data_IF_758430147226
#
_entry.id   IF_758430147226
#
_cell.length_a   1.000
_cell.length_b   1.000
_cell.length_c   1.000
_cell.angle_alpha   90.00
_cell.angle_beta   90.00
_cell.angle_gamma   90.00
#
_symmetry.space_group_name_H-M   'P 1'
#
loop_
_entity.id
_entity.type
_entity.pdbx_description
1 polymer ?
#
# COMPACT_ATOMS: atom_id res chain seq x y z
N UNK A 1 12.68 8.47 0.19
CA UNK A 1 13.11 9.40 0.57
C UNK A 1 12.37 9.60 2.22
N UNK A 2 13.02 10.70 2.80
CA UNK A 2 12.44 10.98 4.07
C UNK A 2 10.92 11.40 4.21
N UNK A 3 9.72 10.63 4.54
CA UNK A 3 8.68 10.83 4.37
C UNK A 3 8.09 11.64 5.87
N UNK A 4 7.64 12.77 5.76
CA UNK A 4 7.25 13.78 6.48
C UNK A 4 5.44 13.85 6.23
N UNK A 5 5.04 15.11 7.34
CA UNK A 5 3.37 15.74 7.08
C UNK A 5 3.53 16.23 5.68
N UNK A 6 4.46 16.97 5.00
CA UNK A 6 4.49 17.61 3.67
C UNK A 6 4.36 16.94 2.53
N UNK A 7 5.12 15.91 2.40
CA UNK A 7 5.22 15.18 1.18
C UNK A 7 4.61 14.25 0.80
N UNK A 8 2.90 14.29 1.33
CA UNK A 8 1.42 13.66 1.23
C UNK A 8 2.07 12.41 1.76
N UNK A 9 2.59 11.96 3.05
CA UNK A 9 2.26 10.44 3.31
C UNK A 9 1.28 9.48 3.02
N UNK A 10 1.73 8.13 3.79
CA UNK A 10 0.41 7.42 3.48
C UNK A 10 -0.61 7.32 4.97
N UNK A 11 -1.68 7.61 4.55
CA UNK A 11 -2.99 7.74 5.64
C UNK A 11 -3.21 6.58 5.78
N UNK A 12 -3.87 6.30 6.56
CA UNK A 12 -4.45 5.21 7.80
C UNK A 12 -5.19 5.13 8.36
N UNK A 13 -6.41 4.16 7.74
CA UNK A 13 -7.47 4.32 9.18
C UNK A 13 -7.48 3.09 9.68
N UNK A 14 -6.60 2.97 11.00
CA UNK A 14 -6.27 2.07 12.27
C UNK A 14 -7.72 1.03 12.32
N UNK A 15 -7.52 -0.14 12.87
CA UNK A 15 -8.49 -1.15 12.82
C UNK A 15 -8.98 -1.43 11.46
N UNK A 16 -9.34 -0.92 10.85
CA UNK A 16 -10.81 -0.93 9.42
C UNK A 16 -9.92 -2.06 8.63
N UNK A 17 -9.04 -2.89 8.46
CA UNK A 17 -8.80 -4.28 8.26
C UNK A 17 -10.15 -5.32 8.80
N UNK A 18 -9.92 -5.04 10.37
CA UNK A 18 -11.08 -5.98 10.60
C UNK A 18 -12.29 -6.41 10.07
N UNK A 19 -12.88 -4.81 9.22
CA UNK A 19 -14.13 -4.88 8.29
C UNK A 19 -13.94 -6.12 7.27
N UNK A 20 -12.54 -6.63 7.06
CA UNK A 20 -12.77 -7.48 6.29
C UNK A 20 -12.24 -6.73 5.07
N UNK A 21 -12.99 -7.71 3.63
CA UNK A 21 -13.01 -6.74 2.40
C UNK A 21 -14.18 -6.05 1.98
N UNK A 22 -14.04 -4.73 2.13
CA UNK A 22 -15.12 -3.56 1.77
C UNK A 22 -15.24 -3.26 0.28
N UNK A 23 -16.69 -3.39 -0.17
CA UNK A 23 -17.21 -2.98 -1.47
C UNK A 23 -16.49 -1.86 -1.72
N UNK A 24 -16.14 -1.78 -2.92
CA UNK A 24 -15.43 -0.75 -3.28
C UNK A 24 -15.66 -0.60 -5.04
N UNK A 25 -15.55 1.05 -4.93
CA UNK A 25 -16.07 1.43 -6.62
C UNK A 25 -14.63 1.44 -7.45
N UNK A 26 -14.99 1.22 -8.65
CA UNK A 26 -13.77 1.32 -9.84
C UNK A 26 -13.50 2.75 -9.95
N UNK A 27 -12.79 3.77 -9.59
CA UNK A 27 -12.86 5.09 -10.34
C UNK A 27 -12.18 5.23 -11.80
N UNK A 28 -12.43 5.60 -12.38
CA UNK A 28 -11.58 5.18 -13.80
C UNK A 28 -11.70 7.13 -14.50
N UNK A 29 -12.28 8.02 -13.69
CA UNK A 29 -12.23 9.45 -14.28
C UNK A 29 -11.91 10.67 -13.29
N UNK A 30 -11.54 10.43 -12.13
CA UNK A 30 -11.23 11.21 -11.07
C UNK A 30 -10.02 11.37 -10.63
N UNK A 31 -9.41 9.76 -10.40
CA UNK A 31 -8.10 10.23 -9.84
C UNK A 31 -7.03 9.55 -11.50
N UNK A 32 -5.76 9.92 -10.80
CA UNK A 32 -4.75 10.00 -11.83
C UNK A 32 -4.67 8.89 -12.68
N UNK A 33 -5.14 7.48 -12.19
CA UNK A 33 -5.03 6.21 -12.87
C UNK A 33 -6.21 5.61 -12.15
N UNK A 34 -6.77 4.67 -13.07
CA UNK A 34 -8.12 3.56 -12.19
C UNK A 34 -7.54 3.41 -11.28
N UNK A 35 -8.26 3.29 -10.04
CA UNK A 35 -8.43 2.98 -8.63
C UNK A 35 -9.60 2.41 -7.82
N UNK A 36 -9.44 1.24 -7.10
CA UNK A 36 -10.49 1.36 -6.34
C UNK A 36 -10.98 2.04 -4.99
N UNK A 37 -12.03 2.91 -5.03
CA UNK A 37 -12.18 3.65 -4.03
C UNK A 37 -13.06 3.14 -3.50
N UNK A 38 -13.47 3.53 -2.22
CA UNK A 38 -14.60 3.49 -1.18
C UNK A 38 -14.77 4.90 -1.31
N UNK A 39 -16.66 4.77 -0.84
CA UNK A 39 -17.17 5.88 -1.00
C UNK A 39 -17.26 7.03 0.40
N UNK A 40 -17.67 8.17 0.18
CA UNK A 40 -17.65 9.12 1.31
C UNK A 40 -18.17 8.92 2.93
N UNK A 41 -18.92 8.31 2.77
CA UNK A 41 -19.95 7.69 3.92
C UNK A 41 -19.20 6.87 4.51
N UNK A 42 -18.67 5.69 3.92
CA UNK A 42 -18.03 4.60 4.58
C UNK A 42 -16.23 4.89 4.99
N UNK A 43 -15.81 6.11 4.30
CA UNK A 43 -14.29 6.29 4.36
C UNK A 43 -14.72 7.65 6.43
N UNK A 44 -15.60 8.25 5.86
CA UNK A 44 -16.28 9.15 7.00
C UNK A 44 -16.42 8.06 8.37
N UNK A 45 -17.19 7.38 8.27
CA UNK A 45 -17.25 6.27 9.72
C UNK A 45 -16.12 5.29 10.13
N UNK A 46 -15.33 5.11 8.99
CA UNK A 46 -14.57 4.39 9.36
C UNK A 46 -13.34 5.21 10.16
N UNK A 47 -13.14 6.64 9.44
CA UNK A 47 -12.37 7.31 10.69
C UNK A 47 -12.46 8.08 11.72
N UNK A 48 -14.01 8.02 11.53
CA UNK A 48 -14.45 8.53 12.95
C UNK A 48 -14.71 7.35 14.01
N UNK A 49 -14.62 5.86 13.47
CA UNK A 49 -14.35 4.87 14.72
C UNK A 49 -12.93 4.62 15.09
N UNK A 50 -12.17 5.00 13.99
CA UNK A 50 -10.67 4.63 13.90
C UNK A 50 -9.69 5.50 14.30
N UNK A 51 -10.58 6.86 14.09
CA UNK A 51 -9.69 7.90 13.87
C UNK A 51 -8.60 7.53 12.65
N UNK A 52 -7.47 8.65 12.43
CA UNK A 52 -6.77 8.50 11.04
C UNK A 52 -4.75 8.44 12.26
N UNK A 53 -4.48 8.38 11.23
CA UNK A 53 -2.57 7.90 11.29
C UNK A 53 -1.99 8.34 9.97
N UNK A 54 -0.40 9.10 10.24
CA UNK A 54 0.33 9.29 9.39
C UNK A 54 1.68 8.72 9.50
N UNK A 55 2.10 7.40 9.67
CA UNK A 55 3.15 7.19 9.48
C UNK A 55 3.96 7.65 8.56
N UNK A 56 5.63 8.60 9.39
CA UNK A 56 6.36 9.20 9.09
C UNK A 56 7.90 8.32 9.33
N UNK A 57 8.59 8.40 8.31
CA UNK A 57 10.01 7.80 8.85
C UNK A 57 11.25 8.48 7.54
N UNK A 58 12.36 7.66 8.54
CA UNK A 58 13.65 8.25 7.99
C UNK A 58 13.51 6.95 6.53
N UNK A 59 14.57 7.59 4.96
CA UNK A 59 14.91 6.44 4.23
C UNK A 59 15.62 5.11 5.03
N UNK A 60 15.11 4.33 4.25
CA UNK A 60 14.97 2.45 4.57
C UNK A 60 14.30 2.27 6.01
N UNK A 61 13.21 3.49 6.67
CA UNK A 61 12.17 2.74 7.45
C UNK A 61 10.77 1.53 6.64
N UNK A 62 10.91 1.12 7.18
CA UNK A 62 9.57 -0.02 6.68
C UNK A 62 8.48 0.13 7.29
N UNK A 63 7.07 0.09 6.55
CA UNK A 63 5.42 0.28 7.38
C UNK A 63 4.80 -1.19 6.63
N UNK A 64 4.83 -2.07 7.76
CA UNK A 64 4.23 -3.29 7.40
C UNK A 64 2.40 -2.62 7.95
N UNK A 65 1.50 -3.11 6.64
CA UNK A 65 0.16 -3.45 7.13
C UNK A 65 -0.72 -3.99 6.53
N UNK A 66 -2.20 -4.24 6.71
CA UNK A 66 -2.50 -5.36 6.29
C UNK A 66 -3.27 -5.09 4.77
N UNK A 67 -3.51 -6.01 4.15
CA UNK A 67 -4.03 -6.15 2.19
C UNK A 67 -5.57 -5.19 2.64
N UNK A 68 -6.47 -5.14 3.61
CA UNK A 68 -7.58 -4.72 3.87
C UNK A 68 -7.61 -3.88 4.46
N UNK A 69 -6.50 -2.90 5.35
CA UNK A 69 -6.68 -1.94 5.56
C UNK A 69 -6.56 -0.74 4.93
N UNK A 70 -7.80 0.21 5.38
CA UNK A 70 -7.94 1.35 4.59
C UNK A 70 -6.98 2.84 4.23
N UNK A 71 -6.38 2.44 2.85
CA UNK A 71 -5.73 3.86 2.74
C UNK A 71 -5.61 4.86 1.99
N UNK A 72 -4.86 5.77 1.82
CA UNK A 72 -4.78 6.50 0.85
C UNK A 72 -3.01 7.87 1.38
N UNK A 73 -3.26 8.07 0.16
CA UNK A 73 -1.92 9.63 -0.11
C UNK A 73 -3.05 10.72 -0.61
N UNK A 74 -2.72 12.07 0.01
CA UNK A 74 -2.71 12.97 -0.94
C UNK A 74 -1.31 13.39 -1.57
N UNK A 75 -1.93 14.28 -2.60
CA UNK A 75 -1.09 14.90 -3.39
C UNK A 75 0.05 15.87 -3.07
N UNK A 76 1.31 15.23 -3.60
CA UNK A 76 2.02 16.13 -2.57
C UNK A 76 2.62 17.41 -3.50
N UNK A 77 1.94 18.59 -2.71
CA UNK A 77 3.26 19.71 -3.28
C UNK A 77 3.93 20.72 -2.96
N UNK A 78 5.01 20.04 -2.03
CA UNK A 78 5.92 20.05 -1.38
C UNK A 78 7.25 20.06 -2.65
N UNK A 79 8.23 20.83 -2.63
CA UNK A 79 9.49 20.23 -3.56
C UNK A 79 10.46 19.31 -2.82
N UNK A 80 9.56 17.87 -2.29
CA UNK A 80 10.37 17.32 -1.60
C UNK A 80 9.78 15.92 -2.29
N UNK A 81 10.52 14.95 -3.10
CA UNK A 81 10.24 13.78 -3.48
C UNK A 81 10.10 12.66 -2.29
N UNK A 82 8.80 11.96 -2.70
CA UNK A 82 8.38 10.65 -2.03
C UNK A 82 8.32 9.44 -3.15
N UNK A 83 9.59 8.84 -3.04
CA UNK A 83 9.72 7.67 -3.56
C UNK A 83 9.77 6.51 -2.65
N UNK A 84 8.47 5.55 -2.82
CA UNK A 84 8.17 4.35 -2.06
C UNK A 84 8.14 3.24 -2.81
N UNK A 85 9.21 2.15 -2.14
CA UNK A 85 9.15 0.69 -3.23
C UNK A 85 7.72 0.02 -1.81
N UNK A 86 7.10 -0.45 -3.06
CA UNK A 86 5.84 -1.13 -2.49
C UNK A 86 6.06 -2.90 -2.87
N UNK A 87 5.70 -3.66 -1.66
CA UNK A 87 5.78 -5.04 -1.93
C UNK A 87 4.46 -5.72 -1.45
N UNK A 88 3.91 -6.22 -2.14
CA UNK A 88 2.59 -7.18 -1.33
C UNK A 88 2.61 -8.48 -1.73
N UNK A 89 2.92 -8.82 -0.46
CA UNK A 89 3.60 -10.73 -0.45
C UNK A 89 1.96 -11.56 0.03
N UNK A 90 2.11 -12.42 -0.72
CA UNK A 90 0.93 -13.41 -0.64
C UNK A 90 1.58 -14.96 0.27
N UNK A 91 1.16 -15.18 1.15
CA UNK A 91 1.23 -17.01 0.91
C UNK A 91 0.58 -17.49 -0.64
N UNK A 92 2.09 -18.28 -0.82
CA UNK A 92 1.89 -19.44 -1.98
C UNK A 92 0.65 -20.23 -2.37
N UNK A 93 -0.09 -20.85 -0.88
CA UNK A 93 -1.07 -21.51 -1.46
C UNK A 93 -2.17 -20.52 -1.86
N UNK A 94 -2.00 -19.04 -1.12
CA UNK A 94 -3.04 -18.12 -1.73
C UNK A 94 -2.96 -17.83 -2.55
N UNK A 95 -2.57 -18.23 -3.84
CA UNK A 95 -2.31 -17.48 -5.01
C UNK A 95 -3.08 -17.32 -5.96
N UNK A 96 -3.27 -16.58 -6.67
CA UNK A 96 -4.84 -16.36 -7.71
C UNK A 96 -4.94 -17.07 -8.76
N UNK A 97 -6.35 -17.78 -9.13
CA UNK A 97 -6.34 -18.72 -9.91
C UNK A 97 -7.17 -18.15 -11.45
N UNK A 98 -7.18 -16.63 -11.07
CA UNK A 98 -7.89 -16.24 -12.28
C UNK A 98 -6.92 -15.60 -13.04
N UNK A 99 -6.40 -15.30 -13.72
CA UNK A 99 -5.83 -14.55 -14.66
C UNK A 99 -5.87 -13.07 -15.45
N UNK A 100 -6.67 -12.59 -14.94
CA UNK A 100 -7.59 -11.47 -15.18
C UNK A 100 -6.45 -10.18 -15.79
N UNK A 101 -5.21 -9.68 -15.37
CA UNK A 101 -4.94 -8.76 -15.23
C UNK A 101 -3.18 -9.53 -15.93
N UNK A 102 -2.19 -8.25 -16.44
CA UNK A 102 -1.29 -8.65 -16.83
C UNK A 102 -0.06 -9.51 -16.14
N UNK A 103 0.66 -10.37 -16.09
CA UNK A 103 1.60 -10.32 -15.08
C UNK A 103 2.24 -9.77 -14.32
N UNK A 104 2.92 -8.52 -14.84
CA UNK A 104 3.50 -7.42 -13.79
C UNK A 104 2.84 -6.81 -12.64
N UNK A 105 1.48 -6.93 -13.29
CA UNK A 105 0.22 -6.37 -12.02
C UNK A 105 -0.01 -7.49 -11.27
N UNK A 106 -0.25 -8.79 -11.56
CA UNK A 106 -0.30 -9.91 -11.05
C UNK A 106 -0.03 -11.00 -11.17
N UNK A 107 0.95 -11.29 -10.47
CA UNK A 107 2.02 -12.42 -11.10
C UNK A 107 1.70 -14.09 -10.82
N UNK A 108 2.44 -14.88 -11.82
CA UNK A 108 2.25 -16.28 -12.21
C UNK A 108 3.01 -17.18 -11.32
N UNK A 109 4.35 -17.13 -10.96
CA UNK A 109 5.09 -17.36 -10.42
C UNK A 109 5.28 -17.05 -8.89
N UNK A 110 4.71 -18.15 -8.13
CA UNK A 110 4.42 -18.68 -7.17
C UNK A 110 5.36 -19.46 -6.22
N UNK A 111 6.60 -19.16 -6.93
CA UNK A 111 7.70 -20.42 -6.15
C UNK A 111 7.83 -19.54 -4.53
N UNK A 112 8.55 -20.42 -3.63
CA UNK A 112 8.03 -19.51 -2.64
C UNK A 112 9.58 -18.54 -2.62
N UNK A 113 9.74 -17.54 -1.91
CA UNK A 113 10.98 -16.37 -1.80
C UNK A 113 12.41 -17.36 -1.01
N UNK A 114 13.22 -17.42 -1.31
CA UNK A 114 14.60 -17.66 -0.37
C UNK A 114 14.78 -16.35 0.13
N UNK A 115 14.92 -16.52 1.71
CA UNK A 115 16.12 -15.50 2.24
C UNK A 115 17.25 -15.06 1.84
N UNK A 116 17.87 -14.14 1.38
CA UNK A 116 19.39 -13.95 1.02
C UNK A 116 20.05 -14.04 2.80
N UNK A 117 21.50 -13.92 2.38
CA UNK A 117 21.98 -13.20 3.89
C UNK A 117 22.01 -12.15 4.21
N UNK A 118 21.92 -12.36 5.57
CA UNK A 118 22.48 -11.01 5.96
C UNK A 118 23.43 -9.36 5.55
N UNK A 119 22.74 -8.27 4.89
CA UNK A 119 23.47 -7.19 4.28
C UNK A 119 23.72 -8.31 2.84
N UNK A 120 23.26 -8.72 2.36
CA UNK A 120 23.26 -9.07 0.96
C UNK A 120 22.81 -7.60 -0.57
N UNK A 121 22.47 -7.03 0.77
CA UNK A 121 22.00 -5.38 -0.36
C UNK A 121 23.31 -4.48 -0.61
N UNK A 122 24.62 -4.33 0.47
CA UNK A 122 25.11 -3.91 0.38
C UNK A 122 26.59 -4.51 -0.18
N UNK A 123 26.28 -5.98 -0.57
CA UNK A 123 27.16 -7.15 -1.48
C UNK A 123 26.54 -6.59 -2.82
N UNK A 124 25.23 -6.05 -3.30
CA UNK A 124 25.45 -5.79 -4.25
C UNK A 124 25.62 -3.91 -4.93
N UNK A 125 26.54 -3.42 -3.69
CA UNK A 125 27.14 -2.27 -4.24
C UNK A 125 25.81 -0.99 -4.14
N UNK A 126 24.53 -1.66 -3.73
CA UNK A 126 23.61 -0.57 -3.50
C UNK A 126 23.60 0.33 -2.29
#
# INVERSE_FOLDING_TARGET
DEVTEFNGPLYLIPRSHKQGVIEAGHDTKTTSYPLWTLDEETVSQLAHEGGMVAPKGKPGSVLLFHSTLVHASAPNISPWDRVIAYLSLCHVDNHIRQFKRPEWVAHRDFTPIEPLDDGCLLALGL
#
